data_IF_663020145196
#
_entry.id   IF_663020145196
#
_cell.length_a   1.000
_cell.length_b   1.000
_cell.length_c   1.000
_cell.angle_alpha   90.00
_cell.angle_beta   90.00
_cell.angle_gamma   90.00
#
_symmetry.space_group_name_H-M   'P 1'
#
loop_
_entity.id
_entity.type
_entity.pdbx_description
1 polymer ?
#
# COMPACT_ATOMS: atom_id res chain seq x y z
N UNK A 1 15.34 -0.71 -7.02
CA UNK A 1 14.32 -0.25 -5.59
C UNK A 1 13.94 -1.69 -4.93
N UNK A 2 13.73 -0.76 -3.73
CA UNK A 2 12.66 -2.11 -3.14
C UNK A 2 11.57 -1.28 -2.48
N UNK A 3 10.51 -2.15 -2.04
CA UNK A 3 9.60 -1.76 -1.46
C UNK A 3 9.22 -2.47 -0.30
N UNK A 4 9.53 -1.76 0.96
CA UNK A 4 9.09 -2.79 2.10
C UNK A 4 7.29 -2.41 2.11
N UNK A 5 6.84 -3.46 2.42
CA UNK A 5 5.29 -3.90 2.46
C UNK A 5 4.52 -4.21 3.68
N UNK A 6 4.03 -3.92 4.50
CA UNK A 6 3.77 -4.37 5.25
C UNK A 6 2.17 -3.88 6.13
N UNK A 7 1.61 -4.46 6.81
CA UNK A 7 0.14 -4.05 7.17
C UNK A 7 0.47 -3.19 8.71
N UNK A 8 1.43 -2.63 8.91
CA UNK A 8 2.40 -1.92 10.00
C UNK A 8 3.52 -1.51 9.48
N UNK A 9 3.71 -0.18 9.52
CA UNK A 9 4.65 0.17 9.12
C UNK A 9 5.41 0.90 10.15
N UNK A 10 5.11 1.32 10.92
CA UNK A 10 5.29 1.94 12.06
C UNK A 10 5.89 0.66 13.39
N UNK A 11 7.05 0.37 12.83
CA UNK A 11 7.67 -0.82 13.42
C UNK A 11 9.01 -0.71 13.31
N UNK A 12 9.97 -1.22 14.27
CA UNK A 12 11.12 -1.50 14.61
C UNK A 12 12.29 -2.05 13.44
N UNK A 13 11.18 -3.24 12.70
CA UNK A 13 11.64 -4.17 11.74
C UNK A 13 12.03 -3.23 10.50
N UNK A 14 11.26 -2.70 10.26
CA UNK A 14 11.09 -1.87 8.91
C UNK A 14 11.91 -0.66 9.56
N UNK A 15 12.20 -0.29 10.02
CA UNK A 15 13.58 0.80 10.76
C UNK A 15 14.82 0.48 10.39
N UNK A 16 14.93 -1.08 11.11
CA UNK A 16 16.01 -1.60 10.92
C UNK A 16 16.62 -2.11 9.82
N UNK A 17 15.00 -2.80 8.77
CA UNK A 17 15.46 -3.18 7.60
C UNK A 17 16.32 -1.82 6.58
N UNK A 18 15.12 -0.63 6.65
CA UNK A 18 15.94 0.60 6.15
C UNK A 18 17.52 1.00 6.49
N UNK A 19 17.81 1.15 7.65
CA UNK A 19 19.43 0.84 7.71
C UNK A 19 19.67 0.12 7.78
N UNK A 20 19.69 -1.02 7.62
CA UNK A 20 20.51 -1.93 6.90
C UNK A 20 21.28 -1.78 5.57
N UNK A 21 19.92 -1.51 4.50
CA UNK A 21 20.04 -1.21 3.57
C UNK A 21 21.02 -0.10 3.18
N UNK A 22 20.65 1.04 4.17
CA UNK A 22 21.49 2.33 4.01
C UNK A 22 22.78 2.26 4.39
N UNK A 23 22.95 1.58 4.87
CA UNK A 23 24.75 0.75 5.43
C UNK A 23 25.22 0.28 4.61
N UNK A 24 24.68 -0.76 4.03
CA UNK A 24 25.40 -1.83 2.70
C UNK A 24 25.53 -0.96 1.48
N UNK A 25 24.48 -0.51 0.86
CA UNK A 25 24.16 -0.20 -0.38
C UNK A 25 24.25 1.78 -0.69
N UNK A 26 23.88 2.40 0.73
CA UNK A 26 23.91 4.06 0.74
C UNK A 26 22.44 4.16 -0.30
N UNK A 27 22.65 5.33 -0.97
CA UNK A 27 21.14 5.82 -1.53
C UNK A 27 21.80 5.42 -2.84
N UNK A 28 22.49 4.45 -3.48
CA UNK A 28 22.20 3.44 -4.80
C UNK A 28 21.01 2.63 -4.80
N UNK A 29 20.36 2.34 -3.72
CA UNK A 29 19.49 1.40 -4.43
C UNK A 29 17.86 2.40 -3.19
N UNK A 30 17.15 3.08 -4.15
CA UNK A 30 16.19 3.02 -3.54
C UNK A 30 14.93 2.50 -2.54
N UNK A 31 14.55 2.99 -1.17
CA UNK A 31 13.63 2.58 -0.38
C UNK A 31 12.23 3.36 -0.50
N UNK A 32 11.03 2.58 -0.76
CA UNK A 32 10.00 2.84 -0.12
C UNK A 32 9.44 1.86 0.74
N UNK A 33 9.02 2.03 1.69
CA UNK A 33 8.39 1.96 3.46
C UNK A 33 6.92 2.49 3.63
N UNK A 34 5.98 1.42 4.21
CA UNK A 34 5.04 1.53 4.27
C UNK A 34 4.68 0.14 5.04
N UNK A 35 3.14 0.08 5.21
CA UNK A 35 2.49 1.33 5.35
C UNK A 35 1.83 1.92 7.00
N UNK A 36 1.61 3.28 6.39
CA UNK A 36 1.76 3.89 8.11
C UNK A 36 0.24 4.86 7.66
N UNK A 37 -0.34 5.25 8.39
CA UNK A 37 -1.38 6.13 8.52
C UNK A 37 -1.78 7.94 9.43
N UNK A 38 -0.65 7.85 9.24
CA UNK A 38 -0.44 9.39 10.19
C UNK A 38 0.82 10.01 10.13
N UNK A 39 1.09 10.87 10.73
CA UNK A 39 2.36 11.96 10.78
C UNK A 39 3.37 10.93 11.20
N UNK A 40 3.43 10.32 12.60
CA UNK A 40 4.29 10.13 13.21
C UNK A 40 5.10 8.58 12.91
N UNK A 41 4.26 8.14 12.10
CA UNK A 41 4.78 6.93 11.36
C UNK A 41 5.27 7.45 9.95
N UNK A 42 4.70 8.56 9.48
CA UNK A 42 5.46 9.10 8.22
C UNK A 42 7.00 9.40 8.82
N UNK A 43 7.52 10.54 10.02
CA UNK A 43 8.48 10.72 10.13
C UNK A 43 9.11 9.91 10.36
N UNK A 44 8.78 8.82 11.65
CA UNK A 44 9.43 7.53 11.54
C UNK A 44 9.96 6.78 10.70
N UNK A 45 9.34 6.62 9.29
CA UNK A 45 10.11 6.21 8.16
C UNK A 45 11.18 7.10 7.54
N UNK A 46 10.62 8.46 7.16
CA UNK A 46 12.01 9.22 6.76
C UNK A 46 12.86 9.66 7.41
N UNK A 47 12.85 9.58 8.76
CA UNK A 47 13.82 9.43 9.60
C UNK A 47 15.33 8.49 9.89
N UNK A 48 14.05 7.59 9.41
CA UNK A 48 15.24 5.88 9.21
C UNK A 48 15.73 6.02 7.61
N UNK A 49 15.52 7.19 6.56
CA UNK A 49 15.94 6.98 5.42
C UNK A 49 15.25 6.56 4.12
N UNK A 50 13.64 6.13 4.32
CA UNK A 50 12.71 5.51 3.39
C UNK A 50 13.13 7.29 2.17
N UNK A 51 13.18 6.34 1.02
CA UNK A 51 12.87 7.52 -0.43
C UNK A 51 11.67 7.99 -0.47
N UNK A 52 10.41 7.14 -0.06
CA UNK A 52 9.22 7.17 -0.39
C UNK A 52 8.31 6.59 0.53
N UNK A 53 7.35 6.85 1.62
CA UNK A 53 6.75 6.50 2.43
C UNK A 53 5.10 5.92 1.80
N UNK A 54 4.42 4.89 2.07
CA UNK A 54 2.89 4.50 1.71
C UNK A 54 2.02 4.57 2.85
N UNK A 55 0.94 5.43 2.01
CA UNK A 55 -0.07 5.32 2.85
C UNK A 55 -1.40 4.73 3.28
N UNK A 56 -2.17 4.03 4.32
CA UNK A 56 -2.76 2.91 3.65
C UNK A 56 -2.94 1.95 4.34
N UNK A 57 -4.08 1.47 5.17
CA UNK A 57 -3.77 0.37 6.27
C UNK A 57 -5.60 0.09 6.25
N UNK A 58 -5.51 -1.03 5.68
CA UNK A 58 -7.04 -2.16 5.28
C UNK A 58 -7.69 -1.26 4.61
N UNK A 59 -7.24 -0.22 3.58
CA UNK A 59 -8.50 -0.17 2.43
C UNK A 59 -8.43 -0.60 1.51
N UNK A 60 -7.91 -1.88 1.03
CA UNK A 60 -8.07 -2.79 -0.42
C UNK A 60 -9.23 -3.50 -0.16
N UNK A 61 -10.04 -3.43 -1.29
CA UNK A 61 -11.16 -4.44 -1.70
C UNK A 61 -11.12 -5.73 -1.11
N UNK A 62 -9.54 -6.27 -0.86
CA UNK A 62 -9.36 -7.38 -0.40
C UNK A 62 -8.56 -7.94 0.90
N UNK A 63 -8.36 -6.69 1.57
CA UNK A 63 -7.81 -6.47 2.61
C UNK A 63 -8.77 -6.37 4.03
N UNK A 64 -8.03 -7.41 4.65
CA UNK A 64 -8.74 -7.89 5.91
C UNK A 64 -8.17 -7.80 7.25
N UNK A 65 -7.03 -6.66 7.14
CA UNK A 65 -6.35 -6.16 8.12
C UNK A 65 -7.13 -5.16 9.34
N UNK A 66 -8.16 -4.63 8.91
CA UNK A 66 -9.22 -4.29 9.29
C UNK A 66 -10.32 -5.09 10.53
N UNK A 67 -10.12 -6.44 9.91
CA UNK A 67 -11.22 -6.85 10.65
C UNK A 67 -10.34 -7.89 12.06
N UNK A 68 -9.25 -8.39 11.15
CA UNK A 68 -8.42 -9.39 11.76
C UNK A 68 -7.70 -8.68 12.87
N UNK A 69 -7.23 -7.70 12.84
CA UNK A 69 -6.12 -6.59 13.84
C UNK A 69 -7.19 -5.23 14.22
N UNK A 70 -8.10 -5.56 13.83
CA UNK A 70 -8.69 -4.29 14.18
C UNK A 70 -7.91 -3.00 14.38
N UNK A 71 -7.10 -2.26 13.29
CA UNK A 71 -6.09 -1.37 12.97
C UNK A 71 -6.81 -0.99 11.14
N UNK A 72 -6.64 0.46 11.07
CA UNK A 72 -7.11 1.37 9.91
C UNK A 72 -7.18 2.54 10.71
N UNK A 73 -7.08 3.61 9.12
CA UNK A 73 -7.68 4.78 8.86
C UNK A 73 -8.46 5.30 8.03
N UNK A 74 -9.22 6.49 7.75
CA UNK A 74 -10.51 6.33 6.86
C UNK A 74 -8.54 6.96 5.95
N UNK A 75 -8.84 6.92 4.49
CA UNK A 75 -7.80 6.99 3.51
C UNK A 75 -7.51 8.65 3.16
N UNK A 76 -8.63 9.14 3.21
CA UNK A 76 -8.21 10.85 2.64
C UNK A 76 -8.00 11.37 4.20
N UNK A 77 -8.95 11.16 5.53
CA UNK A 77 -7.81 11.50 6.44
C UNK A 77 -6.59 11.41 6.65
N UNK A 78 -5.82 10.20 6.52
CA UNK A 78 -4.72 9.77 6.87
C UNK A 78 -3.82 10.51 5.93
N UNK A 79 -4.30 10.33 4.38
CA UNK A 79 -3.69 11.40 2.99
C UNK A 79 -3.34 12.64 3.61
N UNK A 80 -3.75 13.15 3.81
CA UNK A 80 -3.79 15.03 4.14
C UNK A 80 -3.22 15.45 5.43
N UNK A 81 -3.13 14.26 6.39
CA UNK A 81 -2.04 14.41 7.38
C UNK A 81 -0.74 13.78 7.24
N UNK A 82 -0.61 13.04 6.44
CA UNK A 82 0.80 12.53 6.21
C UNK A 82 1.28 13.60 4.90
N UNK A 83 0.36 14.21 3.87
CA UNK A 83 1.08 15.07 3.11
C UNK A 83 1.71 16.21 3.96
N UNK A 84 0.87 16.91 4.99
CA UNK A 84 1.20 17.64 5.85
C UNK A 84 2.37 17.36 6.70
N UNK A 85 2.68 16.50 7.28
CA UNK A 85 3.76 16.09 7.97
C UNK A 85 4.89 16.04 6.89
N UNK A 86 4.92 15.55 5.71
CA UNK A 86 5.68 15.62 4.58
C UNK A 86 6.24 17.42 4.31
N UNK A 87 5.59 18.10 4.22
CA UNK A 87 5.83 19.59 4.15
C UNK A 87 6.53 20.49 5.23
N UNK A 88 6.08 19.82 5.89
CA UNK A 88 6.35 20.31 7.20
C UNK A 88 8.22 19.33 7.22
N UNK A 89 8.52 18.39 7.38
CA UNK A 89 9.40 17.78 7.23
C UNK A 89 10.27 18.05 6.15
N UNK A 90 9.83 18.50 4.81
CA UNK A 90 10.57 19.26 3.71
C UNK A 90 11.48 20.17 4.08
N UNK A 91 10.39 21.16 4.87
CA UNK A 91 10.90 22.43 5.31
C UNK A 91 12.18 22.81 6.45
N UNK A 92 12.01 21.48 7.14
CA UNK A 92 12.41 21.55 8.28
C UNK A 92 13.90 20.85 7.98
N UNK A 93 14.18 19.62 7.01
CA UNK A 93 15.61 19.47 6.91
C UNK A 93 15.80 19.24 5.90
N UNK A 94 15.16 19.87 4.36
CA UNK A 94 15.33 20.00 3.06
C UNK A 94 15.07 18.65 2.08
N UNK A 95 14.74 17.77 2.71
CA UNK A 95 14.33 16.51 2.02
C UNK A 95 12.83 16.02 2.02
N UNK A 96 12.93 15.83 0.55
CA UNK A 96 11.12 16.05 -0.12
C UNK A 96 11.30 14.15 0.24
N UNK A 97 10.61 14.12 0.56
CA UNK A 97 10.19 12.08 0.95
C UNK A 97 8.81 12.17 0.39
N UNK A 98 8.78 11.29 -1.01
CA UNK A 98 7.30 11.34 -1.57
C UNK A 98 6.20 10.44 -1.18
N UNK A 99 4.52 10.71 -1.01
CA UNK A 99 3.49 9.79 -0.18
C UNK A 99 3.23 9.19 -1.43
N UNK A 100 2.80 7.75 -1.42
CA UNK A 100 2.21 7.16 -2.17
C UNK A 100 0.90 6.78 -1.57
N UNK A 101 -0.19 7.25 -1.94
CA UNK A 101 -1.47 6.94 -1.67
C UNK A 101 -1.97 4.82 -1.98
N UNK A 102 -1.97 4.21 -1.11
CA UNK A 102 -2.25 2.93 -1.32
C UNK A 102 -3.62 2.00 -0.81
N UNK A 103 -4.28 1.92 -1.54
CA UNK A 103 -5.48 0.87 -1.32
C UNK A 103 -6.90 2.17 -1.41
N UNK A 104 -8.11 1.82 -1.57
CA UNK A 104 -9.30 2.46 -1.87
C UNK A 104 -9.44 2.80 -3.09
N UNK A 105 -8.94 3.22 -4.04
CA UNK A 105 -8.67 3.36 -5.52
C UNK A 105 -10.00 2.19 -6.37
N UNK A 106 -11.21 2.92 -6.77
CA UNK A 106 -11.74 1.89 -7.46
C UNK A 106 -12.22 2.44 -8.91
N UNK A 107 -12.13 4.36 -8.91
CA UNK A 107 -12.74 4.41 -9.98
C UNK A 107 -11.47 6.18 -10.27
N UNK A 108 -11.12 6.51 -11.40
CA UNK A 108 -10.82 7.50 -12.01
C UNK A 108 -10.75 8.63 -11.47
N UNK A 109 -11.50 9.17 -10.99
CA UNK A 109 -11.77 10.18 -10.30
C UNK A 109 -10.96 10.32 -8.47
N UNK A 110 -11.15 8.78 -7.81
CA UNK A 110 -10.40 8.72 -6.77
C UNK A 110 -8.77 8.82 -6.95
N UNK A 111 -8.10 8.54 -8.49
CA UNK A 111 -7.02 9.08 -9.09
C UNK A 111 -6.95 10.41 -8.70
N UNK A 112 -7.65 11.51 -9.24
CA UNK A 112 -7.47 13.01 -9.08
C UNK A 112 -7.66 13.13 -7.57
N UNK A 113 -8.51 12.84 -6.89
CA UNK A 113 -9.06 13.18 -5.51
C UNK A 113 -7.35 13.24 -4.58
N UNK A 114 -6.87 11.31 -4.56
CA UNK A 114 -5.56 11.31 -3.85
C UNK A 114 -4.77 12.71 -4.48
N UNK A 115 -4.86 12.59 -5.57
CA UNK A 115 -3.18 13.97 -6.01
C UNK A 115 -3.53 14.91 -5.17
N UNK A 116 -4.80 15.38 -5.15
CA UNK A 116 -5.90 16.92 -5.10
C UNK A 116 -5.54 17.23 -3.74
N UNK A 117 -5.66 16.16 -2.68
CA UNK A 117 -4.88 15.80 -1.59
C UNK A 117 -3.22 15.64 -0.75
N UNK A 118 -2.52 15.79 -1.59
CA UNK A 118 -0.93 15.88 -1.79
C UNK A 118 -0.40 14.51 -2.11
N UNK A 119 -0.97 13.52 -2.34
CA UNK A 119 0.33 12.50 -2.87
C UNK A 119 0.10 13.02 -4.27
N UNK A 120 2.06 12.05 -3.95
CA UNK A 120 2.83 12.49 -4.92
C UNK A 120 2.62 11.38 -6.34
N UNK A 121 2.22 10.19 -5.90
CA UNK A 121 1.36 9.12 -7.15
C UNK A 121 0.64 8.18 -6.03
N UNK A 122 0.38 6.98 -6.86
CA UNK A 122 -0.94 6.27 -6.04
C UNK A 122 -0.69 4.80 -6.74
N UNK A 123 -1.26 3.79 -5.22
CA UNK A 123 -0.80 2.16 -5.72
C UNK A 123 -2.23 1.67 -5.99
N UNK A 124 -2.32 1.17 -6.88
CA UNK A 124 -3.37 0.54 -7.27
C UNK A 124 -3.40 -0.69 -7.96
N UNK A 125 -4.42 -1.66 -6.89
CA UNK A 125 -4.63 -3.19 -7.04
C UNK A 125 -5.70 -4.16 -8.04
N UNK A 126 -6.96 -3.30 -6.91
CA UNK A 126 -8.40 -3.79 -8.07
C UNK A 126 -8.50 -3.23 -9.25
N UNK A 127 -8.08 -1.84 -9.36
CA UNK A 127 -8.28 -0.89 -10.75
C UNK A 127 -7.39 -2.04 -11.61
N UNK A 128 -6.01 -2.20 -11.37
CA UNK A 128 -5.35 -3.43 -12.39
C UNK A 128 -6.01 -4.46 -12.98
N UNK A 129 -6.24 -5.14 -12.08
CA UNK A 129 -6.89 -6.39 -11.83
C UNK A 129 -7.58 -6.70 -13.04
N UNK A 130 -8.36 -5.77 -12.81
CA UNK A 130 -9.49 -5.82 -14.27
C UNK A 130 -9.13 -5.30 -15.69
N UNK A 131 -7.59 -5.52 -16.22
CA UNK A 131 -7.21 -5.15 -17.17
C UNK A 131 -6.98 -6.29 -17.82
N UNK A 132 -6.68 -6.22 -19.41
CA UNK A 132 -6.46 -7.49 -20.40
C UNK A 132 -4.92 -8.24 -19.74
N UNK A 133 -4.38 -7.37 -19.73
CA UNK A 133 -2.55 -7.44 -19.06
C UNK A 133 -2.44 -8.41 -17.69
N UNK A 134 -3.38 -8.08 -16.96
CA UNK A 134 -3.64 -8.56 -15.54
C UNK A 134 -4.02 -10.25 -15.77
N UNK A 135 -2.76 -11.16 -15.32
CA UNK A 135 -2.78 -12.67 -15.04
C UNK A 135 -3.79 -13.57 -15.37
N UNK A 136 -4.47 -13.21 -14.43
CA UNK A 136 -5.80 -13.73 -14.27
C UNK A 136 -6.32 -14.11 -15.72
N UNK A 137 -7.40 -15.07 -15.59
CA UNK A 137 -8.19 -15.50 -16.88
C UNK A 137 -9.47 -14.73 -16.53
N UNK A 138 -10.11 -14.67 -17.83
CA UNK A 138 -11.70 -13.71 -17.30
C UNK A 138 -12.69 -15.14 -17.70
N UNK A 139 -13.77 -15.07 -16.71
CA UNK A 139 -14.34 -15.90 -16.61
C UNK A 139 -16.40 -15.17 -16.39
N UNK A 140 -17.31 -15.87 -17.64
CA UNK A 140 -18.41 -15.71 -17.15
C UNK A 140 -19.36 -15.75 -16.18
N UNK A 141 -19.71 -14.75 -15.35
CA UNK A 141 -20.26 -15.48 -14.22
C UNK A 141 -21.58 -14.60 -14.34
N UNK A 142 -23.12 -15.31 -14.43
CA UNK A 142 -24.45 -14.47 -14.50
C UNK A 142 -24.54 -13.86 -15.96
N UNK A 143 -23.48 -13.89 -16.91
CA UNK A 143 -23.79 -12.87 -18.49
C UNK A 143 -22.46 -11.91 -17.82
N UNK A 144 -22.00 -11.61 -16.71
CA UNK A 144 -21.43 -10.88 -16.70
C UNK A 144 -19.69 -11.15 -16.58
N UNK A 145 -18.68 -10.34 -17.09
CA UNK A 145 -17.41 -11.02 -17.45
C UNK A 145 -16.86 -10.30 -16.65
N UNK A 146 -15.66 -11.70 -15.85
CA UNK A 146 -15.45 -11.33 -14.42
C UNK A 146 -13.82 -11.52 -14.51
N UNK A 147 -13.26 -11.13 -13.52
CA UNK A 147 -11.36 -11.38 -13.28
C UNK A 147 -11.73 -11.88 -11.73
N UNK A 148 -11.30 -12.82 -11.51
CA UNK A 148 -10.43 -13.39 -10.10
C UNK A 148 -9.56 -12.29 -9.68
N UNK A 149 -9.99 -11.64 -8.26
CA UNK A 149 -8.62 -11.13 -7.96
C UNK A 149 -9.03 -10.80 -5.84
N UNK A 150 -7.20 -11.49 -5.81
CA UNK A 150 -7.56 -12.48 -4.35
C UNK A 150 -6.36 -11.34 -3.47
N UNK A 151 -6.18 -11.19 -2.28
CA UNK A 151 -4.88 -11.10 -1.82
C UNK A 151 -3.81 -11.91 -1.15
N UNK A 152 -2.78 -11.24 -0.68
CA UNK A 152 -1.84 -12.56 0.21
C UNK A 152 -2.36 -13.24 1.24
N UNK A 153 -3.24 -12.55 1.95
CA UNK A 153 -3.91 -13.04 3.13
C UNK A 153 -4.70 -14.23 2.47
N UNK A 154 -5.18 -14.41 1.47
CA UNK A 154 -6.15 -15.45 0.92
C UNK A 154 -5.59 -17.21 1.47
N UNK A 155 -6.19 -18.06 1.09
CA UNK A 155 -5.66 -19.43 1.34
C UNK A 155 -5.00 -19.73 -0.50
N UNK A 156 -5.54 -19.19 -1.35
CA UNK A 156 -4.80 -19.16 -2.35
C UNK A 156 -3.58 -18.39 -2.79
N UNK A 157 -3.54 -17.09 -2.20
CA UNK A 157 -1.83 -17.01 -1.77
C UNK A 157 -1.16 -17.75 -1.28
N UNK A 158 -1.68 -18.37 -0.30
CA UNK A 158 -1.18 -19.19 1.00
C UNK A 158 -0.95 -20.75 0.36
N UNK A 159 -1.32 -21.46 -0.39
CA UNK A 159 -1.16 -22.17 -1.39
C UNK A 159 -0.46 -22.39 -2.42
N UNK A 160 0.22 -21.66 -2.58
CA UNK A 160 1.11 -21.01 -3.57
C UNK A 160 2.45 -21.11 -2.73
N UNK A 161 2.17 -21.33 -1.52
CA UNK A 161 3.62 -21.49 -0.96
C UNK A 161 4.79 -19.93 -0.12
N UNK A 162 3.63 -19.02 -0.74
CA UNK A 162 4.10 -18.31 0.13
C UNK A 162 4.63 -18.06 1.69
N UNK A 163 3.09 -18.41 2.20
CA UNK A 163 2.94 -18.42 3.81
C UNK A 163 2.22 -19.30 4.08
N UNK A 164 2.58 -20.03 4.81
CA UNK A 164 2.44 -21.61 5.71
C UNK A 164 1.48 -21.63 6.60
N UNK A 165 0.68 -20.77 6.62
CA UNK A 165 -0.39 -20.15 7.95
C UNK A 165 -1.80 -20.89 7.37
N UNK A 166 -2.55 -21.22 8.83
CA UNK A 166 -3.85 -21.71 8.82
C UNK A 166 -4.93 -20.58 8.69
N UNK A 167 -5.58 -20.04 7.73
CA UNK A 167 -6.18 -19.13 8.00
C UNK A 167 -7.10 -19.13 6.63
N UNK A 168 -8.82 -18.73 6.61
CA UNK A 168 -9.61 -18.82 5.35
C UNK A 168 -9.69 -16.89 5.21
N UNK A 169 -9.41 -16.99 3.81
CA UNK A 169 -9.94 -15.75 2.84
C UNK A 169 -10.47 -16.16 1.59
N UNK A 170 -11.32 -16.10 1.21
CA UNK A 170 -12.04 -16.55 -0.78
C UNK A 170 -11.26 -15.37 -0.96
N UNK A 171 -11.46 -16.13 -2.40
CA UNK A 171 -10.96 -14.37 -3.40
C UNK A 171 -12.31 -14.39 -3.98
N UNK A 172 -12.27 -12.98 -3.68
CA UNK A 172 -13.42 -12.03 -4.70
C UNK A 172 -13.24 -11.92 -6.29
N UNK A 173 -14.44 -11.62 -6.75
CA UNK A 173 -14.53 -11.29 -8.29
C UNK A 173 -14.49 -9.71 -8.50
N UNK A 174 -13.68 -9.13 -8.75
CA UNK A 174 -13.90 -7.80 -9.65
C UNK A 174 -14.79 -8.22 -10.65
N UNK A 175 -15.47 -7.48 -11.06
CA UNK A 175 -16.56 -7.15 -12.03
C UNK A 175 -15.44 -5.96 -13.33
N UNK A 176 -15.59 -6.14 -14.46
CA UNK A 176 -15.26 -5.39 -15.61
C UNK A 176 -16.00 -4.37 -15.49
N UNK A 177 -15.47 -2.68 -15.41
CA UNK A 177 -16.31 -2.08 -15.94
C UNK A 177 -16.51 -1.28 -16.92
#
# INVERSE_FOLDING_TARGET
MLCIDSSEGYSDWQKMTIEWVREHYGNDVKIGAGNVVDAEGFRFLADAGADFVKIGIGGGSICITRETKGIGRGQATALIEVCQARDEYYKRTGIYVPVCSDGGIVYDHHITLALAMGADFVMLGRYFARFDESPTQKRTVGGTIVKEYWGEGSNRARNWGRYDLDGFQEARLSKKA
#
